data_IF_184035026842
#
_entry.id   IF_184035026842
#
_cell.length_a   1.000
_cell.length_b   1.000
_cell.length_c   1.000
_cell.angle_alpha   90.00
_cell.angle_beta   90.00
_cell.angle_gamma   90.00
#
_symmetry.space_group_name_H-M   'P 1'
#
loop_
_entity.id
_entity.type
_entity.pdbx_description
1 polymer ?
#
# COMPACT_ATOMS: atom_id res chain seq x y z
N UNK A 1 -41.38 58.42 -15.09
CA UNK A 1 -41.13 57.90 -16.65
C UNK A 1 -40.13 57.61 -16.97
N UNK A 2 -39.68 56.78 -17.97
CA UNK A 2 -38.58 56.87 -18.71
C UNK A 2 -37.02 56.45 -18.39
N UNK A 3 -36.40 55.46 -19.00
CA UNK A 3 -36.37 54.75 -20.35
C UNK A 3 -35.10 53.92 -20.19
N UNK A 4 -34.91 52.77 -20.31
CA UNK A 4 -33.86 52.28 -20.55
C UNK A 4 -33.26 52.03 -22.07
N UNK A 5 -31.74 52.29 -21.71
CA UNK A 5 -31.23 51.83 -23.30
C UNK A 5 -30.45 51.22 -23.12
N UNK A 6 -30.97 50.20 -24.20
CA UNK A 6 -29.98 48.61 -24.42
C UNK A 6 -28.81 49.17 -25.54
N UNK A 7 -27.60 48.13 -25.36
CA UNK A 7 -26.36 48.33 -25.98
C UNK A 7 -26.30 47.20 -27.31
N UNK A 8 -25.77 46.99 -28.11
CA UNK A 8 -25.92 45.73 -29.32
C UNK A 8 -25.24 45.06 -29.31
N UNK A 9 -25.50 44.09 -29.23
CA UNK A 9 -24.40 42.58 -29.29
C UNK A 9 -23.54 42.71 -30.48
N UNK A 10 -22.38 42.33 -30.45
CA UNK A 10 -21.53 41.61 -31.70
C UNK A 10 -21.09 40.61 -32.47
N UNK A 11 -21.37 40.49 -33.38
CA UNK A 11 -21.42 38.72 -33.82
C UNK A 11 -19.98 37.98 -34.09
N UNK A 12 -20.24 37.05 -33.49
CA UNK A 12 -19.06 35.76 -33.57
C UNK A 12 -19.56 34.57 -34.99
N UNK A 13 -18.31 34.88 -35.44
CA UNK A 13 -18.60 33.76 -36.32
C UNK A 13 -18.27 32.67 -36.15
N UNK A 14 -19.08 31.75 -36.34
CA UNK A 14 -19.24 30.35 -36.30
C UNK A 14 -18.75 29.48 -37.39
N UNK A 15 -17.11 28.73 -36.74
CA UNK A 15 -16.22 28.16 -37.25
C UNK A 15 -17.12 26.77 -37.06
N UNK A 16 -17.65 26.18 -38.99
CA UNK A 16 -17.88 25.20 -38.71
C UNK A 16 -16.59 23.89 -38.58
N UNK A 17 -17.03 22.75 -38.10
CA UNK A 17 -15.80 21.50 -38.17
C UNK A 17 -16.78 20.19 -38.55
N UNK A 18 -16.16 19.36 -39.21
CA UNK A 18 -17.07 18.28 -40.19
C UNK A 18 -17.69 17.04 -38.59
N UNK A 19 -18.85 16.63 -39.05
CA UNK A 19 -19.28 15.17 -38.58
C UNK A 19 -18.32 14.30 -39.19
N UNK A 20 -17.69 13.50 -38.45
CA UNK A 20 -17.08 12.26 -38.23
C UNK A 20 -18.56 11.09 -37.63
N UNK A 21 -19.29 10.18 -38.22
CA UNK A 21 -19.83 8.95 -38.09
C UNK A 21 -19.15 7.93 -37.07
N UNK A 22 -19.22 7.63 -36.05
CA UNK A 22 -18.87 6.51 -36.05
C UNK A 22 -19.74 5.77 -34.89
N UNK A 23 -20.63 4.31 -34.77
CA UNK A 23 -21.73 4.09 -33.70
C UNK A 23 -21.53 4.08 -32.60
N UNK A 24 -21.60 4.75 -31.39
CA UNK A 24 -21.52 4.43 -29.99
C UNK A 24 -22.72 3.61 -29.66
N UNK A 25 -22.02 2.20 -29.60
CA UNK A 25 -22.62 1.08 -28.56
C UNK A 25 -22.57 1.93 -26.94
N UNK A 26 -23.90 1.75 -26.66
CA UNK A 26 -24.73 1.65 -25.02
C UNK A 26 -23.99 0.67 -24.50
N UNK A 27 -22.81 1.08 -23.89
CA UNK A 27 -22.08 -0.07 -22.90
C UNK A 27 -22.89 0.74 -21.61
N UNK A 28 -23.28 0.45 -20.31
CA UNK A 28 -23.59 0.95 -19.19
C UNK A 28 -21.95 0.98 -18.26
N UNK A 29 -21.93 1.62 -17.95
CA UNK A 29 -20.50 2.23 -17.13
C UNK A 29 -20.64 2.22 -15.58
N UNK A 30 -20.18 1.16 -15.25
CA UNK A 30 -20.32 0.91 -13.64
C UNK A 30 -18.97 1.75 -13.01
N UNK A 31 -19.53 2.31 -11.98
CA UNK A 31 -18.90 3.70 -10.91
C UNK A 31 -17.84 2.70 -10.24
N UNK A 32 -16.44 1.60 -10.54
CA UNK A 32 -15.64 1.21 -9.87
C UNK A 32 -14.38 1.84 -10.11
N UNK A 33 -13.48 2.31 -9.90
CA UNK A 33 -12.07 2.40 -10.19
C UNK A 33 -11.44 3.75 -10.67
N UNK A 34 -11.39 4.59 -10.02
CA UNK A 34 -10.95 5.78 -10.17
C UNK A 34 -9.53 5.79 -8.93
N UNK A 35 -8.76 5.33 -8.50
CA UNK A 35 -7.57 5.90 -7.86
C UNK A 35 -6.73 5.19 -8.01
N UNK A 36 -5.63 5.88 -8.79
CA UNK A 36 -4.09 5.13 -8.68
C UNK A 36 -3.13 5.86 -10.34
N UNK A 37 -3.09 7.06 -10.39
CA UNK A 37 -2.47 8.01 -10.98
C UNK A 37 -1.40 8.34 -10.06
N UNK A 38 -0.06 7.80 -10.02
CA UNK A 38 1.48 7.86 -9.62
C UNK A 38 2.22 9.01 -11.03
N UNK A 39 2.72 9.81 -10.76
CA UNK A 39 3.53 10.19 -11.74
C UNK A 39 5.17 9.52 -11.28
N UNK A 40 5.63 8.48 -12.06
CA UNK A 40 6.73 8.06 -12.37
C UNK A 40 7.75 8.86 -13.15
N UNK A 41 8.41 9.38 -11.89
CA UNK A 41 9.94 10.11 -12.71
C UNK A 41 10.97 10.03 -11.67
N UNK A 42 11.62 9.20 -12.53
CA UNK A 42 13.50 8.97 -12.38
C UNK A 42 13.64 8.38 -11.35
N UNK A 43 14.25 7.36 -11.74
CA UNK A 43 15.66 6.86 -12.31
C UNK A 43 15.56 4.89 -12.67
N UNK A 44 16.32 4.73 -13.72
CA UNK A 44 16.98 4.19 -14.49
C UNK A 44 16.71 2.14 -14.58
N UNK A 45 16.18 2.69 -16.00
CA UNK A 45 16.68 1.50 -17.09
C UNK A 45 17.29 0.12 -16.96
N UNK A 46 16.74 -0.90 -16.68
CA UNK A 46 17.63 -2.59 -16.77
C UNK A 46 16.94 -3.02 -18.33
N UNK A 47 17.53 -3.57 -19.01
CA UNK A 47 18.04 -3.59 -20.03
C UNK A 47 17.13 -5.18 -20.37
N UNK A 48 16.54 -5.43 -21.44
CA UNK A 48 15.73 -6.20 -21.99
C UNK A 48 16.61 -6.77 -22.80
N UNK A 49 17.37 -8.32 -22.57
CA UNK A 49 17.46 -8.89 -23.42
C UNK A 49 16.64 -9.77 -23.60
N UNK A 50 16.06 -10.13 -24.97
CA UNK A 50 15.11 -10.73 -25.54
C UNK A 50 16.06 -12.21 -25.89
N UNK A 51 15.77 -13.38 -25.78
CA UNK A 51 15.85 -14.66 -26.48
C UNK A 51 14.68 -15.17 -26.92
N UNK A 52 14.54 -15.47 -27.72
CA UNK A 52 13.14 -16.71 -28.46
C UNK A 52 13.72 -17.57 -28.27
N UNK A 53 13.25 -18.70 -27.63
CA UNK A 53 13.18 -20.53 -27.91
C UNK A 53 11.84 -20.52 -27.57
N UNK A 54 11.58 -21.69 -28.77
CA UNK A 54 10.08 -22.26 -29.01
C UNK A 54 10.73 -23.83 -28.57
N UNK A 55 9.93 -24.45 -27.52
CA UNK A 55 10.26 -25.45 -27.36
C UNK A 55 8.84 -26.36 -26.39
N UNK A 56 8.71 -27.22 -26.51
CA UNK A 56 7.32 -27.93 -25.83
C UNK A 56 7.44 -28.43 -24.34
N UNK A 57 6.03 -27.97 -24.08
CA UNK A 57 5.18 -28.30 -22.45
C UNK A 57 6.11 -29.55 -22.28
N UNK A 58 6.82 -29.65 -20.69
CA UNK A 58 6.93 -30.51 -20.16
C UNK A 58 5.90 -31.41 -19.03
N UNK A 59 5.42 -32.14 -18.84
CA UNK A 59 4.66 -32.64 -17.39
C UNK A 59 5.59 -31.64 -16.49
N UNK A 60 4.90 -31.48 -15.40
CA UNK A 60 5.50 -31.02 -14.16
C UNK A 60 5.46 -32.76 -13.22
N UNK A 61 7.31 -32.69 -12.57
CA UNK A 61 6.79 -33.54 -11.70
C UNK A 61 6.70 -33.04 -10.27
N UNK A 62 5.33 -33.41 -10.05
CA UNK A 62 5.15 -32.97 -8.18
C UNK A 62 6.41 -33.96 -7.64
N UNK A 63 7.27 -32.68 -7.16
CA UNK A 63 7.92 -32.82 -6.22
C UNK A 63 8.04 -31.86 -4.72
N UNK A 64 7.59 -32.91 -4.05
CA UNK A 64 7.71 -31.98 -2.97
C UNK A 64 8.72 -31.29 -2.40
N UNK A 65 8.95 -30.30 -2.82
CA UNK A 65 10.57 -29.42 -1.95
C UNK A 65 10.21 -29.21 -0.64
N UNK A 66 10.86 -28.83 0.28
CA UNK A 66 10.61 -28.55 1.26
C UNK A 66 10.17 -26.92 0.86
N UNK A 67 8.77 -26.54 1.61
CA UNK A 67 8.05 -25.66 1.65
C UNK A 67 9.42 -24.55 2.30
N UNK A 68 9.85 -23.41 1.35
CA UNK A 68 10.68 -22.71 1.50
C UNK A 68 10.31 -22.12 2.13
N UNK A 69 10.41 -21.35 3.62
CA UNK A 69 10.37 -20.53 4.73
C UNK A 69 9.96 -19.12 3.50
N UNK A 70 8.63 -18.54 3.77
CA UNK A 70 8.30 -16.95 3.73
C UNK A 70 7.93 -15.87 5.19
N UNK A 71 8.52 -14.57 4.09
CA UNK A 71 7.59 -13.31 5.30
C UNK A 71 6.95 -12.81 4.09
N UNK A 72 5.48 -13.30 5.40
CA UNK A 72 4.07 -12.24 4.47
C UNK A 72 4.08 -10.95 5.21
N UNK A 73 4.16 -9.90 4.52
CA UNK A 73 3.91 -8.68 4.87
C UNK A 73 2.27 -8.36 4.87
N UNK A 74 1.67 -7.49 5.70
CA UNK A 74 0.10 -7.64 5.62
C UNK A 74 0.12 -5.93 6.28
N UNK A 75 -0.40 -5.29 5.08
CA UNK A 75 -1.20 -3.91 5.47
C UNK A 75 -2.01 -4.34 6.59
N UNK A 76 -2.86 -3.44 7.66
CA UNK A 76 -3.98 -3.69 7.87
C UNK A 76 -4.86 -3.20 6.96
N UNK A 77 -5.95 -3.41 7.83
CA UNK A 77 -7.53 -2.78 6.90
C UNK A 77 -8.18 -1.33 6.78
N UNK A 78 -8.39 -1.33 5.88
CA UNK A 78 -9.39 -0.10 5.48
C UNK A 78 -9.65 0.75 6.97
N UNK A 79 -10.01 1.98 7.30
CA UNK A 79 -10.52 2.11 8.40
C UNK A 79 -11.54 2.84 8.27
N UNK A 80 -12.59 2.82 8.78
CA UNK A 80 -13.98 3.81 8.72
C UNK A 80 -13.60 5.21 9.51
N UNK A 81 -13.24 5.66 8.63
CA UNK A 81 -12.45 7.26 8.66
C UNK A 81 -12.69 8.26 7.50
N UNK A 82 -13.40 9.63 7.97
CA UNK A 82 -14.29 10.26 6.75
C UNK A 82 -12.66 10.54 5.68
N UNK A 83 -11.62 10.77 5.42
CA UNK A 83 -10.53 10.88 4.29
C UNK A 83 -9.96 9.54 3.61
N UNK A 84 -9.87 8.44 4.37
CA UNK A 84 -9.66 7.16 3.77
C UNK A 84 -11.06 7.01 2.54
N UNK A 85 -12.18 7.48 2.59
CA UNK A 85 -13.17 7.58 2.03
C UNK A 85 -13.58 8.88 1.19
N UNK A 86 -12.64 9.69 1.09
CA UNK A 86 -12.71 11.23 0.26
C UNK A 86 -11.54 11.56 -0.01
N UNK A 87 -10.10 11.47 -0.31
CA UNK A 87 -8.88 11.56 -0.26
C UNK A 87 -8.68 12.70 -1.12
N UNK A 88 -9.19 13.17 -1.97
CA UNK A 88 -9.10 14.33 -2.75
C UNK A 88 -9.89 15.68 -1.81
N UNK A 89 -10.89 15.81 -0.79
CA UNK A 89 -11.15 16.60 -0.10
C UNK A 89 -10.16 17.31 0.69
N UNK A 90 -10.67 18.80 0.15
CA UNK A 90 -9.40 20.02 0.49
C UNK A 90 -9.71 20.07 2.15
N UNK A 91 -8.44 20.34 3.09
CA UNK A 91 -8.76 20.21 4.37
C UNK A 91 -7.41 21.17 4.85
N UNK A 92 -7.95 22.06 5.86
CA UNK A 92 -6.79 22.87 6.69
C UNK A 92 -5.90 21.76 7.63
N UNK A 93 -4.54 22.08 7.37
CA UNK A 93 -3.48 21.29 8.15
C UNK A 93 -3.60 21.04 9.61
N UNK A 94 -4.28 22.11 10.13
CA UNK A 94 -5.14 22.04 11.91
C UNK A 94 -5.91 20.75 11.78
N UNK A 95 -6.91 20.26 10.70
CA UNK A 95 -7.87 19.77 10.77
C UNK A 95 -7.50 18.52 10.51
N UNK A 96 -6.17 18.10 9.81
CA UNK A 96 -5.37 17.04 9.14
C UNK A 96 -4.20 16.58 10.44
N UNK A 97 -4.18 17.38 11.22
CA UNK A 97 -3.13 17.24 12.47
C UNK A 97 -4.31 16.39 13.56
N UNK A 98 -5.16 17.30 13.80
CA UNK A 98 -6.12 16.50 14.69
C UNK A 98 -7.10 15.04 14.30
N UNK A 99 -7.60 15.51 12.98
CA UNK A 99 -7.46 13.67 12.37
C UNK A 99 -6.57 12.61 12.39
N UNK A 100 -5.49 13.52 12.55
CA UNK A 100 -4.39 11.90 12.24
C UNK A 100 -4.22 11.17 13.54
N UNK A 101 -4.54 12.17 14.88
CA UNK A 101 -4.45 11.23 16.24
C UNK A 101 -6.09 10.71 16.01
N UNK A 102 -6.66 10.69 15.50
CA UNK A 102 -8.41 9.82 15.67
C UNK A 102 -7.81 9.10 14.95
N UNK A 103 -7.77 8.97 13.96
CA UNK A 103 -6.99 7.53 12.74
C UNK A 103 -6.83 6.51 13.29
N UNK A 104 -6.08 6.60 14.39
CA UNK A 104 -5.06 5.79 15.37
C UNK A 104 -6.15 4.91 16.68
N UNK A 105 -7.73 5.48 16.45
CA UNK A 105 -8.40 5.44 17.30
C UNK A 105 -9.66 4.43 16.63
N UNK A 106 -9.83 4.96 15.28
CA UNK A 106 -11.15 4.57 13.92
C UNK A 106 -11.05 2.96 14.13
N UNK A 107 -12.55 2.47 13.96
CA UNK A 107 -12.20 1.23 13.91
C UNK A 107 -12.04 0.78 12.47
N UNK A 108 -12.10 -0.99 11.96
CA UNK A 108 -12.00 -1.08 10.97
C UNK A 108 -13.30 -0.75 9.97
N UNK A 109 -13.08 -0.26 8.60
CA UNK A 109 -14.66 -0.92 7.78
C UNK A 109 -14.78 -2.00 7.54
N UNK A 110 -15.70 -3.00 8.11
CA UNK A 110 -15.96 -4.20 8.01
C UNK A 110 -16.28 -5.18 6.61
N UNK A 111 -17.07 -4.31 6.19
CA UNK A 111 -17.97 -4.80 4.77
C UNK A 111 -16.73 -4.57 3.41
N UNK A 112 -16.16 -3.63 3.74
CA UNK A 112 -15.06 -3.04 2.46
C UNK A 112 -13.71 -4.52 2.92
N UNK A 113 -13.17 -4.47 3.53
CA UNK A 113 -12.70 -5.53 4.36
C UNK A 113 -13.06 -6.81 4.30
N UNK A 114 -13.89 -7.25 4.25
CA UNK A 114 -14.53 -8.97 4.03
C UNK A 114 -14.75 -9.09 2.41
N UNK A 115 -15.09 -7.63 1.70
CA UNK A 115 -15.19 -7.97 0.17
C UNK A 115 -13.21 -8.22 0.15
N UNK A 116 -12.55 -7.51 0.39
CA UNK A 116 -11.57 -7.05 -0.09
C UNK A 116 -10.69 -8.37 0.29
N UNK A 117 -10.86 -9.03 1.63
CA UNK A 117 -10.41 -10.25 1.65
C UNK A 117 -10.78 -11.47 0.73
N UNK A 118 -11.83 -11.61 0.19
CA UNK A 118 -12.24 -12.61 -0.24
C UNK A 118 -11.65 -13.00 -2.03
N UNK A 119 -11.09 -11.17 -2.49
CA UNK A 119 -10.30 -11.71 -3.51
C UNK A 119 -9.35 -11.78 -3.77
N UNK A 120 -8.59 -12.37 -2.51
CA UNK A 120 -7.38 -12.77 -2.64
C UNK A 120 -7.44 -14.44 -2.49
N UNK A 121 -6.11 -14.73 -3.55
CA UNK A 121 -6.31 -16.33 -3.67
C UNK A 121 -5.89 -17.13 -2.24
N UNK A 122 -7.34 -18.12 -2.36
CA UNK A 122 -7.20 -19.20 -1.34
C UNK A 122 -5.92 -19.59 -0.85
N UNK A 123 -5.22 -20.47 -1.71
CA UNK A 123 -4.26 -21.02 -1.48
C UNK A 123 -3.11 -19.97 -0.61
N UNK A 124 -3.20 -18.49 -0.95
CA UNK A 124 -2.14 -17.56 -0.11
C UNK A 124 -2.56 -17.14 1.50
N UNK A 125 -4.03 -17.17 1.11
CA UNK A 125 -4.41 -17.28 2.73
C UNK A 125 -4.50 -18.49 3.60
N UNK A 126 -4.52 -19.61 3.18
CA UNK A 126 -4.26 -20.74 3.79
C UNK A 126 -2.40 -20.50 4.16
N UNK A 127 -1.70 -20.56 3.53
CA UNK A 127 -0.79 -20.05 4.03
C UNK A 127 -0.15 -19.31 4.68
N UNK A 128 -0.91 -18.40 5.17
CA UNK A 128 -0.87 -17.02 5.84
C UNK A 128 -1.66 -17.61 6.99
N UNK A 129 -2.33 -18.24 6.92
CA UNK A 129 -3.24 -18.84 8.32
C UNK A 129 -2.42 -19.93 8.97
N UNK A 130 -1.39 -20.82 8.31
CA UNK A 130 -0.35 -21.58 8.39
C UNK A 130 1.06 -21.20 8.84
N UNK A 131 0.88 -19.81 8.83
CA UNK A 131 2.34 -19.48 8.73
C UNK A 131 2.45 -18.67 10.54
N UNK A 132 3.65 -18.32 11.61
CA UNK A 132 3.64 -17.88 12.60
C UNK A 132 3.19 -16.27 12.34
N UNK A 133 1.56 -16.13 12.99
CA UNK A 133 1.39 -14.42 13.22
C UNK A 133 2.04 -14.04 14.27
N UNK A 134 2.44 -12.66 13.68
CA UNK A 134 2.90 -11.64 14.38
C UNK A 134 2.29 -10.18 13.97
N UNK A 135 1.86 -9.25 14.65
CA UNK A 135 1.51 -7.96 14.89
C UNK A 135 1.67 -6.50 15.58
N UNK A 136 1.59 -5.69 14.54
CA UNK A 136 1.65 -4.20 15.53
C UNK A 136 0.13 -4.24 16.36
N UNK A 137 0.98 -4.14 17.51
CA UNK A 137 -0.27 -3.64 19.00
C UNK A 137 -1.40 -2.37 18.46
N UNK A 138 -1.31 -1.87 17.69
CA UNK A 138 -1.84 -0.84 17.13
C UNK A 138 -3.48 -1.70 16.67
N UNK A 139 -4.77 -0.90 17.20
CA UNK A 139 -5.56 -1.68 17.42
C UNK A 139 -6.23 -2.08 16.10
N UNK A 140 -5.90 -1.64 14.92
CA UNK A 140 -6.18 -1.82 13.39
C UNK A 140 -5.44 -2.64 12.87
N UNK A 141 -4.58 -2.97 13.25
CA UNK A 141 -3.21 -4.43 13.06
C UNK A 141 -3.66 -5.39 13.39
N UNK A 142 -4.15 -5.13 14.91
CA UNK A 142 -4.52 -6.67 15.83
C UNK A 142 -5.84 -7.40 15.10
N UNK A 143 -6.91 -6.04 15.20
CA UNK A 143 -8.54 -6.15 13.76
C UNK A 143 -7.88 -6.93 12.53
N UNK A 144 -7.32 -6.01 12.02
CA UNK A 144 -7.24 -7.08 11.20
C UNK A 144 -6.34 -8.19 10.77
N UNK A 145 -5.42 -8.80 11.95
CA UNK A 145 -5.12 -10.24 12.04
C UNK A 145 -6.26 -11.09 12.69
N UNK A 146 -7.20 -10.87 13.65
CA UNK A 146 -8.70 -11.52 13.75
C UNK A 146 -8.91 -11.40 13.06
N UNK A 147 -9.43 -10.75 11.81
CA UNK A 147 -9.66 -10.86 10.41
C UNK A 147 -9.90 -12.16 9.20
N UNK A 148 -8.15 -12.11 9.39
CA UNK A 148 -7.88 -12.81 8.36
C UNK A 148 -7.11 -14.19 8.97
N UNK A 149 -6.96 -14.55 10.54
CA UNK A 149 -6.73 -15.62 11.11
C UNK A 149 -7.94 -16.13 11.85
N UNK A 150 -8.66 -15.63 12.20
CA UNK A 150 -9.83 -16.17 12.88
C UNK A 150 -9.70 -15.22 14.72
N UNK A 151 -10.46 -15.41 15.75
CA UNK A 151 -10.39 -14.57 16.36
C UNK A 151 -9.80 -15.28 18.11
N UNK A 152 -9.55 -16.74 17.26
CA UNK A 152 -8.95 -17.60 18.51
C UNK A 152 -7.67 -17.85 18.51
N UNK A 153 -7.27 -17.07 17.39
CA UNK A 153 -5.60 -17.06 16.90
C UNK A 153 -5.21 -16.72 17.91
N UNK A 154 -4.25 -17.02 18.63
CA UNK A 154 -2.73 -16.66 19.56
C UNK A 154 -1.99 -15.56 18.36
N UNK A 155 -1.71 -14.28 18.91
CA UNK A 155 -0.87 -13.07 17.90
C UNK A 155 -0.11 -12.57 18.60
N UNK A 156 1.26 -12.77 18.52
CA UNK A 156 2.75 -12.35 18.86
C UNK A 156 2.40 -10.52 18.47
N UNK A 157 2.51 -9.75 19.62
CA UNK A 157 2.28 -8.18 19.34
C UNK A 157 3.10 -7.49 19.74
N UNK A 158 3.66 -6.62 19.04
CA UNK A 158 5.03 -6.12 20.11
C UNK A 158 4.57 -4.49 19.05
N UNK A 159 4.99 -3.75 20.12
CA UNK A 159 5.53 -2.10 19.72
C UNK A 159 6.38 -2.03 18.07
N UNK A 160 7.61 -3.27 18.36
CA UNK A 160 8.32 -2.81 17.02
C UNK A 160 7.82 -2.41 15.99
N UNK A 161 6.33 -2.81 15.31
CA UNK A 161 6.08 -2.73 14.13
C UNK A 161 5.22 -2.05 13.91
N UNK A 162 4.64 -0.58 14.87
CA UNK A 162 4.27 0.78 14.84
C UNK A 162 4.10 1.65 13.76
N UNK A 163 3.59 1.89 13.09
CA UNK A 163 3.32 3.52 12.33
C UNK A 163 4.89 3.91 12.26
N UNK A 164 5.49 4.56 11.58
CA UNK A 164 6.09 5.69 12.33
C UNK A 164 5.47 6.91 12.56
N UNK A 165 5.74 7.77 13.60
CA UNK A 165 5.21 8.87 13.97
C UNK A 165 5.12 10.23 12.88
N UNK A 166 4.56 10.11 12.33
CA UNK A 166 4.70 11.24 11.10
C UNK A 166 4.45 13.00 11.62
N UNK A 167 5.35 13.91 11.57
CA UNK A 167 5.50 14.96 12.38
C UNK A 167 4.48 15.92 11.81
N UNK A 168 3.68 16.66 12.05
CA UNK A 168 2.69 17.55 12.33
C UNK A 168 2.62 18.68 10.94
N UNK A 169 1.65 19.14 9.80
CA UNK A 169 2.07 19.63 9.23
C UNK A 169 1.79 20.96 9.53
N UNK A 170 2.06 22.26 8.35
CA UNK A 170 1.33 23.46 9.04
C UNK A 170 -0.23 23.82 8.81
N UNK A 171 -0.18 24.72 9.95
CA UNK A 171 -1.83 24.48 10.57
C UNK A 171 -2.72 25.75 8.85
N UNK A 172 -2.18 26.52 8.56
CA UNK A 172 -2.99 27.61 7.51
C UNK A 172 -2.65 26.67 6.03
N UNK A 173 -1.94 25.85 6.59
CA UNK A 173 -1.98 24.86 4.51
C UNK A 173 -3.66 24.81 4.75
N UNK A 174 -3.95 24.92 3.37
CA UNK A 174 -5.17 24.36 2.85
C UNK A 174 -4.84 23.74 1.32
N UNK A 175 -5.13 21.93 1.25
CA UNK A 175 -4.50 21.00 0.57
C UNK A 175 -5.68 19.90 0.57
N UNK A 176 -5.88 18.92 -0.23
CA UNK A 176 -6.57 17.77 -0.53
C UNK A 176 -5.61 17.07 0.86
N UNK A 177 -6.27 16.19 1.51
CA UNK A 177 -5.96 15.46 2.47
C UNK A 177 -5.03 14.37 2.28
N UNK A 178 -5.09 14.36 1.15
CA UNK A 178 -3.74 13.11 0.89
C UNK A 178 -2.53 13.58 0.28
N UNK A 179 -2.59 14.96 0.17
CA UNK A 179 -1.23 15.96 -0.22
C UNK A 179 -0.59 16.49 1.30
N UNK A 180 -1.14 16.11 2.33
CA UNK A 180 -0.71 16.38 3.97
C UNK A 180 -0.61 15.40 4.17
N UNK A 181 -0.85 14.13 4.05
CA UNK A 181 0.05 12.53 3.98
C UNK A 181 1.61 12.76 3.41
N UNK A 182 1.57 13.33 2.07
CA UNK A 182 2.55 13.34 1.29
C UNK A 182 3.33 14.31 2.07
N UNK A 183 3.48 15.77 2.05
CA UNK A 183 4.07 16.57 3.51
C UNK A 183 4.42 16.43 4.59
N UNK A 184 4.03 15.20 5.15
CA UNK A 184 3.93 15.25 6.63
C UNK A 184 5.57 13.81 6.21
N UNK A 185 5.25 13.62 5.17
CA UNK A 185 6.54 12.21 4.81
C UNK A 185 7.79 13.39 4.87
N UNK A 186 7.27 14.23 3.72
CA UNK A 186 8.23 14.90 3.04
C UNK A 186 8.92 15.62 4.14
N UNK A 187 8.59 16.12 4.84
CA UNK A 187 8.76 17.45 6.51
C UNK A 187 9.84 16.21 7.10
N UNK A 188 9.54 14.96 7.36
CA UNK A 188 10.04 13.67 7.88
C UNK A 188 11.23 13.26 7.45
N UNK A 189 11.74 13.10 6.19
CA UNK A 189 12.70 12.82 5.41
C UNK A 189 13.81 14.34 5.29
N UNK A 190 13.41 15.57 5.57
CA UNK A 190 13.57 16.59 5.81
C UNK A 190 14.57 16.83 7.69
N UNK A 191 14.28 15.44 8.11
CA UNK A 191 14.72 15.81 9.64
C UNK A 191 13.48 16.75 10.24
N UNK A 192 12.53 17.28 10.08
CA UNK A 192 11.65 17.86 10.75
C UNK A 192 11.49 16.97 12.18
N UNK A 193 11.37 17.52 13.47
CA UNK A 193 11.38 16.88 14.45
C UNK A 193 9.60 16.20 14.83
N UNK A 194 10.02 14.93 15.05
CA UNK A 194 8.85 14.00 15.30
C UNK A 194 9.29 13.04 16.52
N UNK A 195 8.51 12.25 17.03
CA UNK A 195 8.72 11.09 18.15
C UNK A 195 9.89 10.03 17.56
N UNK A 196 9.91 9.59 16.36
CA UNK A 196 10.76 8.83 16.06
C UNK A 196 11.71 9.80 14.53
N UNK A 197 13.19 9.98 14.62
CA UNK A 197 13.73 10.66 13.67
C UNK A 197 13.72 8.91 12.15
N UNK A 198 14.62 9.72 11.21
CA UNK A 198 14.70 9.18 10.15
C UNK A 198 15.73 7.84 10.50
N UNK A 199 17.04 8.05 11.35
CA UNK A 199 17.88 7.07 11.50
C UNK A 199 17.06 6.34 12.68
N UNK A 200 16.48 6.53 13.27
CA UNK A 200 15.64 5.65 14.19
C UNK A 200 14.81 4.87 13.65
N UNK A 201 14.20 5.30 12.96
CA UNK A 201 13.01 4.36 11.78
C UNK A 201 13.34 3.41 11.32
N UNK A 202 14.84 3.40 10.34
CA UNK A 202 15.76 2.83 9.87
C UNK A 202 16.33 1.38 10.66
N UNK A 203 17.17 1.91 11.62
CA UNK A 203 17.56 1.33 12.77
C UNK A 203 16.19 0.25 13.44
N UNK A 204 14.76 0.60 13.32
CA UNK A 204 14.01 0.19 14.17
C UNK A 204 13.21 -1.06 12.59
N UNK A 205 13.44 -0.81 11.52
CA UNK A 205 13.46 -1.42 10.55
C UNK A 205 14.15 -2.60 10.32
N UNK A 206 15.64 -2.15 10.81
CA UNK A 206 16.39 -3.33 10.78
C UNK A 206 16.22 -4.31 11.88
N UNK A 207 15.84 -4.00 13.43
CA UNK A 207 15.66 -5.05 14.40
C UNK A 207 14.52 -6.07 13.99
N UNK A 208 13.31 -4.88 12.98
CA UNK A 208 12.18 -5.73 12.66
C UNK A 208 12.66 -6.78 11.83
N UNK A 209 13.66 -6.49 10.71
CA UNK A 209 13.92 -7.65 9.65
C UNK A 209 14.87 -8.81 10.53
N UNK A 210 15.78 -8.73 11.82
CA UNK A 210 16.17 -9.77 12.39
C UNK A 210 14.91 -10.61 13.09
N UNK A 211 13.82 -9.59 13.75
CA UNK A 211 13.09 -10.61 14.70
C UNK A 211 12.13 -11.55 13.36
N UNK A 212 11.72 -11.25 12.27
CA UNK A 212 11.15 -11.91 11.26
C UNK A 212 12.03 -12.57 10.95
N UNK A 213 13.12 -12.63 10.46
CA UNK A 213 14.20 -13.65 9.86
C UNK A 213 14.57 -14.92 11.28
N UNK A 214 14.40 -14.61 12.68
CA UNK A 214 14.92 -15.30 13.58
C UNK A 214 13.61 -16.49 14.08
N UNK A 215 12.52 -15.95 13.49
CA UNK A 215 11.26 -16.58 13.51
C UNK A 215 10.83 -17.45 12.42
N UNK A 216 11.60 -17.01 11.34
CA UNK A 216 11.33 -17.39 10.16
C UNK A 216 12.06 -19.20 9.93
N UNK A 217 12.87 -19.15 10.53
CA UNK A 217 13.97 -20.56 10.53
C UNK A 217 13.08 -21.65 11.03
N UNK A 218 11.69 -20.86 11.83
CA UNK A 218 10.97 -22.16 12.38
C UNK A 218 9.66 -22.61 11.44
N UNK A 219 9.77 -21.41 10.18
CA UNK A 219 8.40 -21.66 9.30
C UNK A 219 8.13 -20.73 9.07
N UNK A 220 7.02 -20.36 7.92
CA UNK A 220 6.62 -19.45 7.34
C UNK A 220 6.03 -18.18 8.42
N UNK A 221 6.15 -16.91 8.33
CA UNK A 221 5.76 -15.90 9.43
C UNK A 221 4.90 -14.75 8.67
N UNK A 222 3.91 -14.40 9.06
CA UNK A 222 3.25 -13.44 8.75
C UNK A 222 3.15 -12.03 9.76
N UNK A 223 3.47 -11.00 9.36
CA UNK A 223 3.13 -9.23 10.17
C UNK A 223 2.23 -8.88 9.70
N UNK A 224 1.34 -8.02 11.02
CA UNK A 224 0.37 -7.56 10.07
C UNK A 224 0.71 -6.10 10.63
N UNK A 225 0.73 -5.02 9.94
CA UNK A 225 1.32 -3.82 10.45
C UNK A 225 1.09 -2.67 9.53
N UNK A 226 1.41 -1.56 8.84
CA UNK A 226 1.62 -0.09 8.82
C UNK A 226 2.06 0.22 7.26
N UNK A 227 1.18 1.31 6.75
CA UNK A 227 2.23 1.26 4.96
C UNK A 227 3.02 2.08 4.98
N UNK A 228 3.54 2.80 6.32
CA UNK A 228 5.14 3.84 5.94
C UNK A 228 6.08 3.04 6.37
N UNK A 229 5.66 1.86 7.26
CA UNK A 229 6.95 1.20 8.12
C UNK A 229 7.08 0.10 6.99
N UNK A 230 5.81 -0.77 6.63
CA UNK A 230 6.01 -1.79 6.08
C UNK A 230 6.82 -1.71 4.57
N UNK A 231 6.88 0.00 3.93
CA UNK A 231 7.69 0.38 3.00
C UNK A 231 9.21 0.55 3.69
N UNK A 232 9.28 0.92 4.92
CA UNK A 232 10.94 1.06 5.09
C UNK A 232 11.50 -0.67 5.41
N UNK A 233 10.37 -1.72 5.79
CA UNK A 233 11.38 -3.19 6.35
C UNK A 233 10.61 -3.52 5.21
N UNK A 234 10.34 -3.71 4.04
CA UNK A 234 10.18 -4.12 2.42
C UNK A 234 11.88 -3.79 2.03
N UNK A 235 12.14 -2.27 2.47
CA UNK A 235 13.36 -1.93 1.46
C UNK A 235 14.96 -2.67 2.04
N UNK A 236 14.50 -2.71 3.51
CA UNK A 236 15.70 -3.36 4.62
C UNK A 236 15.61 -5.19 4.31
N UNK A 237 14.60 -5.93 3.88
CA UNK A 237 14.75 -6.79 3.38
C UNK A 237 14.89 -7.48 1.86
N UNK A 238 14.73 -6.52 1.02
CA UNK A 238 14.94 -6.69 -0.33
C UNK A 238 16.60 -6.31 0.10
N UNK A 239 17.30 -5.35 1.25
CA UNK A 239 18.74 -5.07 1.45
C UNK A 239 19.33 -6.59 1.56
N UNK A 240 18.38 -7.17 2.28
CA UNK A 240 19.00 -8.25 3.01
C UNK A 240 19.19 -9.65 2.01
N UNK A 241 18.79 -9.26 0.68
CA UNK A 241 18.74 -10.25 0.00
C UNK A 241 17.33 -11.54 -0.38
N UNK A 242 16.17 -10.48 0.37
CA UNK A 242 14.83 -11.55 0.12
C UNK A 242 14.22 -10.83 -1.33
N UNK A 243 13.32 -11.65 -1.69
CA UNK A 243 12.86 -11.73 -3.11
C UNK A 243 11.45 -10.77 -3.21
N UNK A 244 11.07 -10.15 -4.02
CA UNK A 244 9.76 -9.89 -3.60
C UNK A 244 9.70 -9.08 -5.36
N UNK A 245 7.93 -8.92 -5.22
CA UNK A 245 7.83 -8.53 -7.00
C UNK A 245 6.92 -7.07 -7.07
N UNK A 246 6.53 -6.56 -6.21
CA UNK A 246 6.46 -5.23 -5.56
C UNK A 246 6.94 -4.24 -4.63
N UNK A 247 7.53 -3.54 -4.86
CA UNK A 247 8.28 -2.16 -4.09
C UNK A 247 7.51 -0.97 -3.57
N UNK A 248 6.53 -0.86 -4.33
CA UNK A 248 5.61 0.69 -4.32
C UNK A 248 4.79 0.35 -2.69
N UNK A 249 4.26 1.23 -1.82
CA UNK A 249 3.65 1.83 -1.21
C UNK A 249 2.33 0.20 -0.67
N UNK A 250 2.23 -0.27 -0.46
CA UNK A 250 1.18 -1.16 0.14
C UNK A 250 0.00 -0.62 0.32
N UNK A 251 -1.32 -1.37 -0.40
CA UNK A 251 -2.93 -0.78 -0.19
C UNK A 251 -3.15 -1.14 0.91
N UNK A 252 -4.39 -1.20 1.41
CA UNK A 252 -4.98 -1.55 2.43
C UNK A 252 -5.27 -3.44 2.50
N UNK A 253 -4.79 -4.21 3.30
CA UNK A 253 -5.09 -5.49 3.53
C UNK A 253 -4.49 -6.23 1.81
N UNK A 254 -3.63 -5.24 1.58
CA UNK A 254 -2.39 -5.82 0.14
C UNK A 254 -1.27 -6.73 1.20
N UNK A 255 -1.15 -7.78 0.55
CA UNK A 255 -0.59 -9.03 0.90
C UNK A 255 0.87 -8.77 0.45
N UNK A 256 2.12 -8.99 0.66
CA UNK A 256 3.22 -8.87 0.03
C UNK A 256 4.24 -10.29 0.53
N UNK A 257 4.47 -10.80 -0.17
CA UNK A 257 5.38 -12.18 0.03
C UNK A 257 6.55 -11.97 -0.09
N UNK A 258 7.63 -12.43 0.38
CA UNK A 258 8.99 -12.71 0.45
C UNK A 258 9.33 -14.00 0.18
N UNK A 259 10.42 -14.29 -0.51
CA UNK A 259 11.35 -15.54 -0.70
C UNK A 259 12.69 -15.69 -0.45
N UNK A 260 13.39 -16.40 0.02
CA UNK A 260 15.25 -16.42 0.04
C UNK A 260 14.95 -16.81 -1.29
N UNK A 261 16.46 -16.39 -2.41
CA UNK A 261 16.71 -16.81 -3.44
C UNK A 261 16.81 -18.40 -2.97
N UNK A 262 16.35 -19.45 -3.20
CA UNK A 262 16.79 -21.00 -3.37
C UNK A 262 18.46 -21.37 -3.72
N UNK A 263 19.01 -22.17 -2.84
CA UNK A 263 20.31 -22.33 -2.25
C UNK A 263 20.56 -23.07 -3.54
N UNK A 264 19.99 -22.97 -4.84
CA UNK A 264 20.57 -23.84 -6.05
C UNK A 264 20.74 -22.88 -7.32
N UNK A 265 22.31 -22.71 -6.98
CA UNK A 265 22.66 -21.65 -7.96
C UNK A 265 24.09 -20.50 -7.45
N UNK A 266 24.93 -21.01 -6.22
CA UNK A 266 26.18 -21.12 -6.48
C UNK A 266 26.96 -22.07 -6.15
N UNK A 267 26.49 -22.70 -7.82
CA UNK A 267 28.34 -23.87 -8.56
C UNK A 267 28.84 -22.64 -8.51
N UNK A 268 30.18 -22.24 -8.02
CA UNK A 268 31.54 -22.27 -8.09
C UNK A 268 32.14 -21.57 -9.71
N UNK A 269 32.60 -20.52 -10.31
CA UNK A 269 33.27 -20.32 -11.53
C UNK A 269 34.53 -20.48 -10.74
#
# INVERSE_FOLDING_TARGET
MHGCVRCPASPVHRLSIPELDCPIKTGSLNPAGFSGFYCDGIFRQCRKASVRSNMGRPQKPETNSPSQSQIFLIRHGKPEFPYTNEPGKWIWGREFNRLSKLYDESSLNHSWNRNRLENHAPDLLERIKSSRPISSDIRRATQTASLVLGENRDVDTHELFREVPLPTVPEFLKLPAYWHLILARLLWYAGKQSDEPRSAARDRASRAADFLESHEGSGSVCLFSHGFFLYLLTHELIHRGWLCEETRPMRYLEIRSFSRPGSEGLKAI
#
